data_IF_495275695621
#
_entry.id   IF_495275695621
#
_cell.length_a   1.000
_cell.length_b   1.000
_cell.length_c   1.000
_cell.angle_alpha   90.00
_cell.angle_beta   90.00
_cell.angle_gamma   90.00
#
_symmetry.space_group_name_H-M   'P 1'
#
loop_
_entity.id
_entity.type
_entity.pdbx_description
1 polymer ?
#
# COMPACT_ATOMS: atom_id res chain seq x y z
N UNK A 1 74.86 31.79 -2.78
CA UNK A 1 74.54 31.96 -1.46
C UNK A 1 73.30 31.68 -1.21
N UNK A 2 72.20 31.49 -1.97
CA UNK A 2 70.84 31.54 -2.17
C UNK A 2 70.48 29.72 -1.98
N UNK A 3 70.70 29.69 -2.29
CA UNK A 3 70.61 27.62 -2.30
C UNK A 3 70.59 27.07 -1.24
N UNK A 4 71.46 27.82 -0.15
CA UNK A 4 71.66 26.78 0.89
C UNK A 4 70.59 27.01 2.25
N UNK A 5 70.73 28.87 1.91
CA UNK A 5 68.92 28.93 2.40
C UNK A 5 67.83 28.33 2.76
N UNK A 6 67.73 28.03 0.92
CA UNK A 6 66.23 27.40 1.00
C UNK A 6 66.11 25.80 1.79
N UNK A 7 67.39 25.36 1.50
CA UNK A 7 67.74 23.80 2.46
C UNK A 7 67.65 23.98 4.15
N UNK A 8 67.93 25.11 4.46
CA UNK A 8 67.70 24.94 5.61
C UNK A 8 66.26 25.41 6.42
N UNK A 9 65.24 26.41 5.35
CA UNK A 9 63.86 26.59 5.54
C UNK A 9 63.45 24.77 5.62
N UNK A 10 63.68 24.37 4.62
CA UNK A 10 63.31 23.15 4.36
C UNK A 10 63.16 22.09 5.30
N UNK A 11 64.55 22.06 5.68
CA UNK A 11 64.82 21.41 7.21
C UNK A 11 64.04 21.82 8.07
N UNK A 12 64.04 23.00 8.46
CA UNK A 12 62.96 23.63 9.79
C UNK A 12 61.84 22.92 9.37
N UNK A 13 60.94 23.15 7.82
CA UNK A 13 59.29 22.81 8.16
C UNK A 13 59.33 21.42 8.00
N UNK A 14 60.33 20.43 7.74
CA UNK A 14 60.05 18.91 7.51
C UNK A 14 60.38 18.42 9.15
N UNK A 15 61.01 19.17 10.11
CA UNK A 15 61.49 19.19 11.23
C UNK A 15 59.83 19.24 12.16
N UNK A 16 59.13 21.02 11.97
CA UNK A 16 57.92 21.26 12.82
C UNK A 16 56.99 20.03 12.36
N UNK A 17 56.89 19.96 11.12
CA UNK A 17 55.83 19.04 10.42
C UNK A 17 56.30 17.44 11.19
N UNK A 18 57.53 17.17 11.14
CA UNK A 18 57.24 15.98 11.79
C UNK A 18 57.50 15.61 13.65
N UNK A 19 57.63 16.88 14.24
CA UNK A 19 57.45 16.78 15.13
C UNK A 19 55.75 17.48 15.49
N UNK A 20 54.82 17.55 14.86
CA UNK A 20 53.68 17.86 14.92
C UNK A 20 53.01 16.01 15.40
N UNK A 21 52.71 16.04 16.15
CA UNK A 21 52.05 14.79 16.58
C UNK A 21 50.56 14.54 15.74
N UNK A 22 50.52 13.45 15.27
CA UNK A 22 49.55 13.50 13.98
C UNK A 22 48.57 12.73 15.00
N UNK A 23 47.20 14.35 15.15
CA UNK A 23 46.00 13.56 15.83
C UNK A 23 45.17 12.02 15.56
N UNK A 24 45.70 11.04 16.19
CA UNK A 24 44.65 9.93 15.56
C UNK A 24 43.32 10.42 16.03
N UNK A 25 42.35 9.59 15.22
CA UNK A 25 41.18 9.29 15.40
C UNK A 25 40.88 8.74 16.97
N UNK A 26 39.91 8.80 17.91
CA UNK A 26 39.58 8.39 19.05
C UNK A 26 39.24 6.73 18.97
N UNK A 27 39.64 6.10 19.95
CA UNK A 27 39.49 4.39 19.61
C UNK A 27 37.93 3.63 18.97
N UNK A 28 37.04 4.64 19.14
CA UNK A 28 35.61 4.59 18.81
C UNK A 28 35.27 5.16 17.57
N UNK A 29 36.46 6.34 17.24
CA UNK A 29 35.68 7.09 15.63
C UNK A 29 35.17 6.10 14.63
N UNK A 30 35.09 5.33 14.19
CA UNK A 30 34.54 4.28 13.13
C UNK A 30 33.40 3.97 13.80
N UNK A 31 33.19 3.38 15.03
CA UNK A 31 31.62 2.68 15.51
C UNK A 31 30.70 3.80 15.58
N UNK A 32 31.16 5.28 16.00
CA UNK A 32 30.10 6.57 15.81
C UNK A 32 30.08 6.78 14.59
N UNK A 33 30.77 6.59 13.61
CA UNK A 33 30.81 7.49 12.20
C UNK A 33 30.04 6.27 11.54
N UNK A 34 29.61 4.95 11.92
CA UNK A 34 29.52 3.82 11.25
C UNK A 34 28.16 3.57 12.07
N UNK A 35 27.60 4.00 13.49
CA UNK A 35 25.75 3.90 13.89
C UNK A 35 25.13 5.22 13.57
N UNK A 36 25.94 6.23 13.03
CA UNK A 36 25.41 7.86 12.62
C UNK A 36 24.98 6.93 10.83
N UNK A 37 25.86 6.73 10.40
CA UNK A 37 25.76 6.43 8.67
C UNK A 37 24.81 5.07 9.12
N UNK A 38 24.39 3.83 9.76
CA UNK A 38 22.95 3.06 9.78
C UNK A 38 22.00 3.75 10.66
N UNK A 39 21.99 4.84 10.84
CA UNK A 39 20.83 5.52 11.82
C UNK A 39 20.52 6.67 10.36
N UNK A 40 20.99 7.10 9.38
CA UNK A 40 20.86 7.49 8.41
C UNK A 40 20.17 6.71 6.99
N UNK A 41 21.00 5.53 7.27
CA UNK A 41 21.21 4.64 5.99
C UNK A 41 19.61 3.74 6.27
N UNK A 42 19.28 3.51 7.75
CA UNK A 42 18.24 2.77 7.51
C UNK A 42 17.01 4.28 6.54
N UNK A 43 16.65 3.53 5.38
CA UNK A 43 16.34 4.18 4.51
C UNK A 43 14.61 4.45 5.34
N UNK A 44 14.16 5.52 5.40
CA UNK A 44 12.21 5.86 5.43
C UNK A 44 11.91 4.81 4.27
N UNK A 45 12.06 3.01 4.90
CA UNK A 45 11.40 2.06 4.17
C UNK A 45 10.10 2.86 3.74
N UNK A 46 10.09 3.63 2.74
CA UNK A 46 8.57 3.74 2.43
C UNK A 46 7.38 2.49 3.52
N UNK A 47 7.49 2.03 4.24
CA UNK A 47 6.68 1.28 4.65
C UNK A 47 5.32 1.37 3.53
N UNK A 48 5.33 0.15 3.01
CA UNK A 48 4.34 0.06 1.88
C UNK A 48 2.96 -0.18 3.03
N UNK A 49 2.55 0.96 2.63
CA UNK A 49 0.66 1.11 4.03
C UNK A 49 0.22 0.60 2.21
N UNK A 50 -0.74 -0.73 2.98
CA UNK A 50 -1.62 -1.37 1.85
C UNK A 50 -2.89 -0.35 1.12
N UNK A 51 -2.05 0.06 -0.14
CA UNK A 51 -3.54 1.44 -0.28
C UNK A 51 -4.86 0.92 0.00
N UNK A 52 -5.37 -0.08 -0.23
CA UNK A 52 -6.78 -0.81 0.80
C UNK A 52 -6.53 -1.43 2.06
N UNK A 53 -6.87 -1.10 3.29
CA UNK A 53 -6.35 -2.08 4.46
C UNK A 53 -7.38 -3.28 4.01
N UNK A 54 -7.07 -4.44 4.69
CA UNK A 54 -7.50 -6.03 4.61
C UNK A 54 -8.64 -5.89 4.81
N UNK A 55 -9.30 -5.33 5.77
CA UNK A 55 -10.91 -5.03 6.32
C UNK A 55 -12.01 -4.55 5.20
N UNK A 56 -10.98 -3.61 4.58
CA UNK A 56 -11.74 -3.41 3.09
C UNK A 56 -12.47 -4.33 2.01
N UNK A 57 -11.29 -5.03 1.78
CA UNK A 57 -11.67 -6.25 0.50
C UNK A 57 -12.51 -7.04 1.69
N UNK A 58 -12.87 -7.10 3.18
CA UNK A 58 -14.10 -7.96 3.25
C UNK A 58 -15.11 -7.47 3.44
N UNK A 59 -15.30 -5.72 3.46
CA UNK A 59 -16.43 -4.80 3.63
C UNK A 59 -16.87 -4.58 1.93
N UNK A 60 -16.06 -4.79 1.40
CA UNK A 60 -16.74 -4.88 -0.69
C UNK A 60 -17.22 -6.18 -0.92
N UNK A 61 -16.34 -7.46 -0.23
CA UNK A 61 -17.11 -8.46 -0.54
C UNK A 61 -18.16 -8.89 0.12
N UNK A 62 -19.07 -8.28 1.15
CA UNK A 62 -19.62 -8.43 1.90
C UNK A 62 -20.86 -7.55 1.58
N UNK A 63 -20.69 -6.23 0.37
CA UNK A 63 -21.63 -5.64 0.37
C UNK A 63 -21.83 -6.01 -1.47
N UNK A 64 -21.20 -6.88 -2.29
CA UNK A 64 -21.32 -7.94 -3.07
C UNK A 64 -22.27 -9.00 -2.77
N UNK A 65 -22.09 -9.46 -1.63
CA UNK A 65 -22.75 -10.97 -1.18
C UNK A 65 -24.37 -10.07 -0.84
N UNK A 66 -24.69 -8.94 -0.12
CA UNK A 66 -25.73 -8.10 0.45
C UNK A 66 -26.23 -7.97 -1.38
N UNK A 67 -25.81 -7.36 -2.17
CA UNK A 67 -26.63 -7.06 -3.41
C UNK A 67 -26.69 -8.37 -4.29
N UNK A 68 -26.02 -9.44 -4.25
CA UNK A 68 -26.87 -10.99 -4.94
C UNK A 68 -27.51 -11.71 -3.77
N UNK A 69 -27.88 -11.43 -3.07
CA UNK A 69 -28.89 -11.70 -1.82
C UNK A 69 -29.99 -11.12 -2.27
N UNK A 70 -29.57 -9.58 -2.14
CA UNK A 70 -31.25 -8.96 -2.64
C UNK A 70 -31.28 -9.23 -4.11
N UNK A 71 -30.92 -9.39 -4.89
CA UNK A 71 -31.42 -9.90 -6.59
C UNK A 71 -31.97 -11.21 -6.26
N UNK A 72 -31.88 -11.86 -5.53
CA UNK A 72 -32.20 -13.16 -5.85
C UNK A 72 -33.49 -13.11 -4.61
N UNK A 73 -33.45 -12.15 -3.30
CA UNK A 73 -34.97 -12.26 -2.36
C UNK A 73 -35.84 -10.85 -2.55
N UNK A 74 -35.34 -10.05 -3.05
CA UNK A 74 -36.04 -8.51 -3.35
C UNK A 74 -36.75 -8.46 -4.74
N UNK A 75 -36.49 -9.80 -5.53
CA UNK A 75 -37.23 -9.18 -6.61
C UNK A 75 -38.35 -10.37 -6.97
N UNK A 76 -39.64 -10.06 -7.04
CA UNK A 76 -40.66 -10.31 -7.66
C UNK A 76 -40.84 -10.91 -9.08
N UNK A 77 -40.94 -12.43 -9.60
CA UNK A 77 -40.61 -12.79 -10.88
C UNK A 77 -41.84 -13.08 -11.72
N UNK A 78 -41.21 -11.46 -12.60
CA UNK A 78 -42.71 -11.07 -13.63
C UNK A 78 -42.28 -11.55 -14.89
N UNK A 79 -41.09 -12.87 -14.81
CA UNK A 79 -40.54 -13.30 -15.82
C UNK A 79 -39.90 -14.95 -15.41
N UNK A 80 -39.98 -15.78 -16.31
CA UNK A 80 -38.97 -17.15 -16.23
C UNK A 80 -38.09 -17.06 -16.40
N UNK A 81 -37.00 -16.67 -14.61
CA UNK A 81 -35.69 -16.38 -14.74
C UNK A 81 -34.63 -17.69 -14.70
N UNK A 82 -33.69 -17.82 -15.01
CA UNK A 82 -32.71 -18.85 -15.30
C UNK A 82 -32.64 -19.87 -13.62
N UNK A 83 -32.91 -18.51 -12.61
CA UNK A 83 -33.04 -19.27 -11.24
C UNK A 83 -34.44 -19.84 -10.41
N UNK A 84 -35.29 -19.92 -11.34
CA UNK A 84 -36.75 -20.51 -11.37
C UNK A 84 -36.71 -21.67 -10.56
N UNK A 85 -35.53 -22.47 -10.58
CA UNK A 85 -35.41 -24.60 -9.88
C UNK A 85 -34.85 -24.10 -8.59
N UNK A 86 -34.58 -23.20 -7.99
CA UNK A 86 -33.70 -22.77 -6.78
C UNK A 86 -35.03 -22.51 -5.87
N UNK A 87 -35.96 -23.35 -4.67
CA UNK A 87 -36.70 -22.77 -3.83
C UNK A 87 -36.05 -21.92 -3.20
N UNK A 88 -36.68 -20.69 -2.94
CA UNK A 88 -36.71 -19.46 -2.14
C UNK A 88 -37.59 -19.84 -0.76
N UNK A 89 -38.00 -20.46 -0.95
CA UNK A 89 -39.24 -20.44 0.50
C UNK A 89 -39.10 -19.87 1.97
N UNK A 90 -37.74 -20.52 1.90
CA UNK A 90 -37.35 -20.59 3.24
C UNK A 90 -36.81 -19.01 3.84
N UNK A 91 -36.51 -18.10 2.73
CA UNK A 91 -35.97 -16.64 3.32
C UNK A 91 -36.99 -15.51 2.92
N UNK A 92 -38.16 -15.93 2.34
CA UNK A 92 -39.43 -15.10 2.01
C UNK A 92 -39.91 -14.38 2.83
N UNK A 93 -40.26 -14.95 4.25
CA UNK A 93 -41.06 -14.73 5.08
C UNK A 93 -40.38 -14.23 6.64
N UNK A 94 -39.35 -13.06 6.09
CA UNK A 94 -38.27 -12.77 7.18
C UNK A 94 -38.63 -11.62 7.43
N UNK A 95 -39.23 -10.45 8.38
CA UNK A 95 -39.06 -9.04 8.71
C UNK A 95 -38.35 -7.84 7.82
N UNK A 96 -37.36 -8.74 7.62
CA UNK A 96 -36.37 -7.77 6.75
C UNK A 96 -36.71 -7.67 5.59
N UNK A 97 -37.14 -8.55 5.18
CA UNK A 97 -37.71 -8.64 3.46
C UNK A 97 -38.99 -8.03 3.54
N UNK A 98 -39.96 -7.91 4.82
CA UNK A 98 -40.94 -7.03 4.63
C UNK A 98 -40.81 -5.78 4.76
N UNK A 99 -39.40 -5.20 5.37
CA UNK A 99 -38.95 -3.57 5.83
C UNK A 99 -38.43 -3.17 4.19
N UNK A 100 -37.99 -4.02 3.83
CA UNK A 100 -37.20 -3.45 2.62
C UNK A 100 -38.31 -3.71 1.10
N UNK A 101 -39.52 -4.24 1.32
CA UNK A 101 -40.74 -4.42 0.01
C UNK A 101 -41.16 -3.58 -0.27
N UNK A 102 -40.76 -2.32 0.16
CA UNK A 102 -41.69 -0.42 0.01
C UNK A 102 -40.52 -0.07 -1.01
N UNK A 103 -39.10 -0.55 -1.41
CA UNK A 103 -38.65 -0.40 -1.97
C UNK A 103 -38.22 -0.84 -3.50
N UNK A 104 -39.16 -0.35 -4.35
CA UNK A 104 -39.29 -0.62 -6.09
C UNK A 104 -38.38 -0.38 -6.97
N UNK A 105 -37.01 -0.46 -6.64
CA UNK A 105 -35.88 -0.34 -7.69
C UNK A 105 -36.17 -1.20 -8.83
N UNK A 106 -35.87 -0.43 -9.96
CA UNK A 106 -36.11 -0.84 -11.74
C UNK A 106 -34.95 -1.88 -11.70
N UNK A 107 -35.16 -2.86 -12.14
CA UNK A 107 -34.73 -4.24 -12.67
C UNK A 107 -33.28 -3.78 -13.48
N UNK A 108 -33.43 -2.63 -14.55
CA UNK A 108 -32.04 -2.32 -15.17
C UNK A 108 -31.40 -2.08 -14.41
N UNK A 109 -31.53 -0.81 -13.64
CA UNK A 109 -30.51 0.20 -12.43
C UNK A 109 -29.96 -1.10 -11.58
N UNK A 110 -30.79 -1.72 -11.16
CA UNK A 110 -30.17 -3.11 -10.25
C UNK A 110 -29.16 -4.04 -10.94
N UNK A 111 -29.03 -4.08 -12.58
CA UNK A 111 -28.28 -4.66 -12.62
C UNK A 111 -26.88 -3.95 -13.01
N UNK A 112 -27.07 -2.66 -13.75
CA UNK A 112 -26.06 -1.80 -14.23
C UNK A 112 -25.57 -1.65 -12.54
N UNK A 113 -26.11 -1.24 -11.55
CA UNK A 113 -24.87 -1.18 -9.95
C UNK A 113 -24.31 -2.36 -9.95
N UNK A 114 -25.11 -3.90 -9.87
CA UNK A 114 -24.10 -4.66 -9.81
C UNK A 114 -23.19 -4.95 -10.94
N UNK A 115 -23.26 -4.89 -11.99
CA UNK A 115 -22.01 -4.64 -12.91
C UNK A 115 -20.94 -3.44 -13.27
N UNK A 116 -21.83 -2.32 -12.54
CA UNK A 116 -20.48 -1.47 -12.05
C UNK A 116 -19.85 -2.02 -10.73
N UNK A 117 -20.34 -2.71 -9.84
CA UNK A 117 -19.69 -3.31 -8.76
C UNK A 117 -18.39 -4.40 -9.01
N UNK A 118 -18.90 -4.95 -10.07
CA UNK A 118 -18.22 -6.06 -10.17
C UNK A 118 -16.65 -5.71 -11.10
N UNK A 119 -17.27 -4.24 -11.89
CA UNK A 119 -15.95 -3.72 -13.14
C UNK A 119 -15.14 -2.94 -11.71
N UNK A 120 -15.52 -2.28 -10.66
CA UNK A 120 -15.02 -2.12 -9.49
C UNK A 120 -13.98 -3.00 -9.05
N UNK A 121 -14.26 -3.90 -8.54
CA UNK A 121 -13.64 -5.61 -8.33
C UNK A 121 -12.20 -5.38 -9.00
N UNK A 122 -12.57 -5.41 -10.00
CA UNK A 122 -11.54 -6.05 -11.11
C UNK A 122 -10.66 -5.01 -11.55
N UNK A 123 -11.32 -3.23 -11.62
CA UNK A 123 -10.46 -2.48 -11.62
C UNK A 123 -9.15 -2.38 -10.54
N UNK A 124 -9.85 -2.26 -9.67
CA UNK A 124 -9.05 -1.84 -8.07
C UNK A 124 -7.49 -2.70 -7.94
N UNK A 125 -7.60 -3.99 -8.42
CA UNK A 125 -6.60 -4.99 -8.31
C UNK A 125 -5.77 -4.21 -9.35
N UNK A 126 -6.49 -4.41 -10.33
CA UNK A 126 -5.40 -3.91 -12.13
C UNK A 126 -4.56 -2.83 -11.87
N UNK A 127 -5.32 -1.82 -10.96
CA UNK A 127 -4.62 -0.55 -10.92
C UNK A 127 -3.40 -0.51 -9.50
N UNK A 128 -3.88 -1.43 -8.79
CA UNK A 128 -3.13 -1.97 -7.90
C UNK A 128 -1.50 -2.66 -8.37
N UNK A 129 -1.73 -3.36 -9.60
CA UNK A 129 -0.91 -4.53 -10.13
C UNK A 129 0.00 -3.33 -10.41
N UNK A 130 -0.46 -2.86 -11.63
CA UNK A 130 0.03 -1.61 -12.34
C UNK A 130 1.23 -0.74 -11.41
N UNK A 131 0.43 -0.04 -10.59
CA UNK A 131 1.56 0.41 -9.88
C UNK A 131 2.65 -0.01 -8.37
N UNK A 132 2.28 -0.97 -7.98
CA UNK A 132 3.06 -1.94 -7.98
C UNK A 132 4.39 -2.42 -8.21
N UNK A 133 4.04 -2.19 -10.06
CA UNK A 133 4.84 -2.79 -10.89
C UNK A 133 6.36 -1.88 -11.22
N UNK A 134 5.34 -0.38 -11.21
CA UNK A 134 6.09 1.19 -11.38
C UNK A 134 6.82 1.82 -9.92
N UNK A 135 6.51 0.81 -8.99
CA UNK A 135 7.04 1.42 -7.60
C UNK A 135 8.58 0.41 -6.68
N UNK A 136 8.33 -0.96 -7.33
CA UNK A 136 9.54 -0.99 -7.40
C UNK A 136 10.88 -0.42 -8.09
N UNK A 137 11.29 0.55 -7.49
CA UNK A 137 13.11 0.61 -8.26
C UNK A 137 14.43 -0.56 -8.02
#
# INVERSE_FOLDING_TARGET
MSENVDKHIEKLVDKAMKDATLETPSFNFTAHVMSQVEAIAKPSTTVYKPLISNKFWVLLFGCALVLVAFSVFGTQPESKNWFDTIDYSIFSNNRVTNAVSGFRFSQTSFYAILMCAVMLFIQVPLLKHYFNKRMEF
#
